data_IF_407557994175
#
_entry.id   IF_407557994175
#
_cell.length_a   1.000
_cell.length_b   1.000
_cell.length_c   1.000
_cell.angle_alpha   90.00
_cell.angle_beta   90.00
_cell.angle_gamma   90.00
#
_symmetry.space_group_name_H-M   'P 1'
#
loop_
_entity.id
_entity.type
_entity.pdbx_description
1 polymer ?
#
# COMPACT_ATOMS: atom_id res chain seq x y z
N UNK A 1 -8.72 17.55 -3.09
CA UNK A 1 -7.20 17.21 -3.64
C UNK A 1 -6.71 17.30 -5.04
N UNK A 2 -5.39 18.10 -5.56
CA UNK A 2 -4.96 17.54 -6.99
C UNK A 2 -3.91 16.28 -6.53
N UNK A 3 -4.10 15.30 -7.66
CA UNK A 3 -3.19 14.14 -7.75
C UNK A 3 -2.41 14.38 -9.28
N UNK A 4 -0.83 14.33 -9.24
CA UNK A 4 -0.40 13.70 -10.23
C UNK A 4 -0.01 12.53 -10.52
N UNK A 5 0.50 11.89 -11.52
CA UNK A 5 0.62 10.47 -11.49
C UNK A 5 1.92 10.53 -12.49
N UNK A 6 3.12 9.84 -12.32
CA UNK A 6 4.61 9.94 -13.46
C UNK A 6 4.22 8.36 -13.76
N UNK A 7 4.18 8.41 -14.60
CA UNK A 7 4.49 7.08 -15.62
C UNK A 7 5.87 6.44 -15.59
N UNK A 8 7.04 7.51 -15.22
CA UNK A 8 8.43 6.52 -15.00
C UNK A 8 8.50 6.08 -13.94
N UNK A 9 8.21 6.64 -12.83
CA UNK A 9 8.18 6.54 -11.32
C UNK A 9 6.94 5.42 -11.16
N UNK A 10 6.24 5.26 -11.57
CA UNK A 10 4.95 5.17 -11.02
C UNK A 10 4.76 5.36 -9.65
N UNK A 11 4.56 6.39 -9.84
CA UNK A 11 4.25 7.55 -8.52
C UNK A 11 3.06 8.03 -8.43
N UNK A 12 2.44 8.12 -7.46
CA UNK A 12 1.39 9.70 -6.76
C UNK A 12 1.99 10.35 -6.53
N UNK A 13 1.63 11.91 -7.05
CA UNK A 13 1.89 13.06 -6.19
C UNK A 13 0.48 13.62 -5.90
N UNK A 14 0.29 13.58 -4.55
CA UNK A 14 -0.94 14.43 -3.62
C UNK A 14 -0.45 15.75 -3.24
N UNK A 15 -1.52 16.90 -4.20
CA UNK A 15 -0.99 18.21 -3.53
C UNK A 15 0.67 19.02 -3.89
N UNK A 16 1.00 18.13 -4.87
CA UNK A 16 2.85 18.34 -4.87
C UNK A 16 3.86 17.87 -3.35
N UNK A 17 2.98 17.81 -2.54
CA UNK A 17 3.41 17.55 -1.62
C UNK A 17 3.75 16.14 -0.65
N UNK A 18 2.89 15.00 -1.30
CA UNK A 18 2.93 13.65 -0.36
C UNK A 18 3.04 12.74 -1.94
N UNK A 19 4.33 12.10 -1.79
CA UNK A 19 4.82 10.92 -3.34
C UNK A 19 4.48 9.58 -2.41
N UNK A 20 3.42 8.62 -3.16
CA UNK A 20 3.40 7.65 -2.96
C UNK A 20 3.47 6.52 -3.91
N UNK A 21 3.87 5.15 -3.71
CA UNK A 21 3.59 4.43 -4.02
C UNK A 21 2.88 3.54 -3.93
N UNK A 22 1.89 3.07 -5.11
CA UNK A 22 0.73 1.59 -4.92
C UNK A 22 1.02 0.56 -5.53
N UNK A 23 1.29 -0.17 -4.42
CA UNK A 23 1.51 -2.03 -5.08
C UNK A 23 0.10 -2.65 -5.03
N UNK A 24 -0.22 -3.55 -6.00
CA UNK A 24 -1.47 -4.63 -6.32
C UNK A 24 -0.40 -5.50 -6.07
N UNK A 25 -1.15 -6.66 -4.14
CA UNK A 25 -0.88 -7.75 -4.00
C UNK A 25 -1.86 -8.77 -4.27
N UNK A 26 -1.35 -9.85 -5.34
CA UNK A 26 -2.59 -10.74 -5.74
C UNK A 26 -2.10 -11.84 -4.67
N UNK A 27 -3.46 -12.54 -4.27
CA UNK A 27 -3.65 -13.99 -3.29
C UNK A 27 -3.40 -14.38 -4.21
N UNK A 28 -1.84 -15.75 -3.88
CA UNK A 28 -1.95 -16.71 -4.37
C UNK A 28 -2.02 -18.08 -3.27
N UNK A 29 -2.19 -19.35 -3.75
CA UNK A 29 -2.67 -20.52 -2.93
C UNK A 29 -0.34 -20.92 -2.63
N UNK A 30 -0.22 -21.10 -1.35
CA UNK A 30 1.06 -22.09 -1.03
C UNK A 30 0.50 -23.25 0.29
N UNK A 31 0.62 -24.56 -0.61
CA UNK A 31 -0.58 -25.39 -0.44
C UNK A 31 -1.85 -25.11 -0.11
N UNK A 32 -2.40 -24.94 1.28
CA UNK A 32 -3.68 -24.47 2.10
C UNK A 32 -3.99 -23.00 2.84
N UNK A 33 -2.59 -22.50 2.43
CA UNK A 33 -2.40 -21.14 2.98
C UNK A 33 -2.00 -20.12 2.27
N UNK A 34 -3.23 -19.12 2.10
CA UNK A 34 -3.01 -17.82 1.29
C UNK A 34 -2.00 -17.19 1.73
N UNK A 35 -1.45 -16.99 0.82
CA UNK A 35 -0.13 -15.21 0.72
C UNK A 35 -0.45 -14.60 -0.08
N UNK A 36 0.30 -13.27 0.19
CA UNK A 36 0.23 -12.04 -1.03
C UNK A 36 2.08 -11.95 -0.58
N UNK A 37 2.53 -11.53 -1.85
CA UNK A 37 3.86 -10.87 -2.35
C UNK A 37 3.41 -9.71 -2.91
N UNK A 38 4.60 -8.97 -1.94
CA UNK A 38 4.59 -7.70 -1.88
C UNK A 38 6.17 -7.54 -2.33
N UNK A 39 6.15 -6.75 -3.53
CA UNK A 39 7.92 -6.13 -3.93
C UNK A 39 7.76 -4.50 -3.90
N UNK A 40 8.54 -3.95 -3.11
CA UNK A 40 8.54 -2.83 -2.74
C UNK A 40 9.24 -2.27 -4.16
N UNK A 41 9.19 -1.26 -4.97
CA UNK A 41 10.39 -0.69 -5.94
C UNK A 41 11.07 0.45 -4.73
N UNK A 42 11.96 0.36 -4.82
CA UNK A 42 13.12 1.73 -4.14
C UNK A 42 13.92 2.40 -5.33
N UNK A 43 13.59 2.10 -6.55
CA UNK A 43 14.68 3.34 -7.00
C UNK A 43 14.04 4.38 -7.14
N UNK A 44 13.19 4.80 -6.58
CA UNK A 44 11.90 5.95 -6.43
C UNK A 44 12.12 6.27 -5.00
N UNK A 45 12.06 7.42 -4.59
CA UNK A 45 11.92 8.12 -3.28
C UNK A 45 10.96 8.47 -3.15
N UNK A 46 9.62 7.62 -2.02
CA UNK A 46 7.76 7.79 -1.88
C UNK A 46 8.40 8.03 -0.54
N UNK A 47 7.13 8.62 -0.01
CA UNK A 47 6.88 9.61 1.85
C UNK A 47 6.06 7.72 2.34
N UNK A 48 5.02 7.47 1.30
CA UNK A 48 3.99 6.14 1.66
C UNK A 48 4.48 5.26 0.70
N UNK A 49 3.80 3.38 0.88
CA UNK A 49 3.54 3.27 0.24
C UNK A 49 2.07 2.68 0.54
N UNK A 50 1.11 2.15 0.07
CA UNK A 50 -0.02 1.80 -0.20
C UNK A 50 -0.10 -0.19 -0.99
N UNK A 51 -0.35 -0.63 -0.36
CA UNK A 51 -0.72 -2.00 -0.42
C UNK A 51 -2.06 -2.69 -1.00
N UNK A 52 -2.44 -2.67 -1.87
CA UNK A 52 -3.76 -2.65 -2.06
C UNK A 52 -3.23 -5.02 -1.90
N UNK A 53 -3.95 -5.20 -1.31
CA UNK A 53 -4.72 -6.95 -0.80
C UNK A 53 -5.84 -7.50 -1.71
N UNK A 54 -5.23 -7.89 -2.92
CA UNK A 54 -6.80 -8.79 -3.27
C UNK A 54 -7.25 -9.80 -2.75
N UNK A 55 -8.58 -10.35 -2.49
CA UNK A 55 -9.26 -11.04 -2.10
C UNK A 55 -8.91 -12.52 -3.13
N UNK A 56 -9.11 -13.91 -2.68
CA UNK A 56 -8.67 -15.02 -3.15
C UNK A 56 -8.96 -15.29 -4.63
N UNK A 57 -10.01 -14.63 -5.05
CA UNK A 57 -10.31 -14.80 -6.17
C UNK A 57 -9.37 -13.74 -7.41
N UNK A 58 -9.04 -13.20 -6.45
CA UNK A 58 -7.89 -11.37 -7.23
C UNK A 58 -8.97 -10.55 -7.71
N UNK A 59 -10.40 -10.63 -7.67
CA UNK A 59 -11.51 -9.37 -8.13
C UNK A 59 -11.54 -8.36 -7.68
N UNK A 60 -11.68 -8.36 -5.84
CA UNK A 60 -12.30 -7.31 -5.07
C UNK A 60 -11.02 -7.11 -4.49
N UNK A 61 -11.03 -5.93 -4.11
CA UNK A 61 -9.88 -5.63 -2.91
C UNK A 61 -10.62 -6.37 -1.35
N UNK A 62 -9.41 -6.89 -0.67
CA UNK A 62 -9.53 -7.16 0.58
C UNK A 62 -9.43 -6.41 1.81
N UNK A 63 -8.40 -5.63 1.20
CA UNK A 63 -7.66 -4.67 2.66
C UNK A 63 -6.47 -3.87 1.76
N UNK A 64 -6.12 -2.99 2.81
CA UNK A 64 -4.81 -2.22 2.21
C UNK A 64 -4.20 -1.90 3.40
N UNK A 65 -2.63 -2.25 3.42
CA UNK A 65 -1.51 -1.85 4.28
C UNK A 65 -0.89 -0.30 3.69
N UNK A 66 -0.72 0.65 4.30
CA UNK A 66 -0.61 2.02 4.25
C UNK A 66 0.70 2.08 5.01
N UNK A 67 1.82 1.94 4.62
CA UNK A 67 3.45 2.00 5.19
C UNK A 67 3.85 3.80 5.09
N UNK A 68 4.50 4.40 5.79
CA UNK A 68 5.76 5.42 5.54
C UNK A 68 6.78 4.40 5.40
N UNK A 69 7.24 5.16 4.29
CA UNK A 69 8.50 4.53 3.73
C UNK A 69 9.61 3.85 4.31
N UNK A 70 10.36 4.36 5.44
CA UNK A 70 11.04 4.26 6.27
C UNK A 70 11.18 2.95 7.25
N UNK A 71 9.79 2.69 6.86
CA UNK A 71 9.33 1.72 7.41
C UNK A 71 9.61 0.07 6.81
N UNK A 72 9.59 0.07 5.39
CA UNK A 72 10.08 -0.39 4.65
C UNK A 72 11.77 -0.88 4.42
N UNK A 73 12.30 -1.71 5.57
CA UNK A 73 13.52 -2.15 5.55
C UNK A 73 14.07 -3.28 4.80
N UNK A 74 13.00 -4.50 4.63
CA UNK A 74 13.39 -5.25 3.53
C UNK A 74 12.90 -5.04 2.35
N UNK A 75 13.33 -5.08 1.24
CA UNK A 75 12.44 -4.71 -0.10
C UNK A 75 11.28 -5.72 -0.78
N UNK A 76 10.90 -6.99 0.36
CA UNK A 76 9.81 -7.80 -0.19
C UNK A 76 9.02 -8.09 1.62
N UNK A 77 7.91 -8.45 1.29
CA UNK A 77 7.35 -8.98 2.32
C UNK A 77 5.96 -9.66 1.27
N UNK A 78 6.03 -11.10 2.33
CA UNK A 78 4.75 -12.09 2.18
C UNK A 78 4.16 -12.01 3.62
N UNK A 79 3.08 -11.37 2.33
CA UNK A 79 1.99 -11.24 3.95
C UNK A 79 1.10 -12.80 3.91
N UNK A 80 0.48 -13.14 5.32
CA UNK A 80 0.26 -14.44 5.24
C UNK A 80 -1.60 -13.81 5.47
N UNK A 81 -2.29 -14.87 6.27
CA UNK A 81 -3.70 -14.60 6.49
C UNK A 81 -3.86 -14.33 7.92
N UNK A 82 -2.50 -14.89 9.19
CA UNK A 82 -2.65 -13.76 10.14
C UNK A 82 -0.85 -13.49 9.68
N UNK A 83 -0.89 -12.38 10.10
CA UNK A 83 0.72 -11.47 10.40
C UNK A 83 0.96 -11.35 11.35
N UNK A 84 2.11 -11.41 11.71
CA UNK A 84 2.91 -10.05 12.95
C UNK A 84 2.29 -9.40 13.19
N UNK A 85 1.77 -8.91 14.50
CA UNK A 85 0.78 -8.28 14.90
C UNK A 85 1.35 -6.34 14.44
N UNK A 86 2.54 -6.71 14.18
CA UNK A 86 2.84 -4.91 14.15
C UNK A 86 2.58 -4.70 12.75
N UNK A 87 2.69 -5.72 11.90
CA UNK A 87 1.96 -5.32 10.24
C UNK A 87 0.10 -4.94 11.09
N UNK A 88 -0.41 -5.25 11.60
CA UNK A 88 -2.05 -5.06 11.73
C UNK A 88 -1.93 -3.58 12.15
N UNK A 89 -1.33 -3.02 12.79
CA UNK A 89 -1.05 -1.15 12.74
C UNK A 89 -1.00 -0.68 11.43
N UNK A 90 -0.87 -1.25 10.37
CA UNK A 90 -0.91 -0.29 9.11
C UNK A 90 -2.11 -0.69 8.28
N UNK A 91 -2.53 -2.13 9.08
CA UNK A 91 -3.69 -2.62 8.26
C UNK A 91 -4.94 -1.26 7.98
N UNK A 92 -5.99 -1.10 6.84
CA UNK A 92 -6.76 -0.37 6.87
C UNK A 92 -7.86 -1.00 5.65
N UNK A 93 -9.75 -0.63 6.66
CA UNK A 93 -10.45 -1.73 5.58
C UNK A 93 -10.46 -0.74 4.41
N UNK A 94 -10.01 0.75 4.44
CA UNK A 94 -10.61 1.32 3.28
C UNK A 94 -9.68 2.62 3.60
N UNK A 95 -9.60 3.28 2.13
CA UNK A 95 -8.73 4.58 2.24
C UNK A 95 -9.02 5.67 2.57
N UNK A 96 -10.03 5.65 3.15
CA UNK A 96 -11.29 6.90 4.15
C UNK A 96 -10.33 7.60 5.16
N UNK A 97 -10.41 7.09 5.98
CA UNK A 97 -9.04 7.79 6.74
C UNK A 97 -7.87 8.31 6.75
N UNK A 98 -7.33 7.63 5.57
CA UNK A 98 -5.99 8.08 5.06
C UNK A 98 -6.21 9.68 3.68
N UNK A 99 -6.78 9.30 3.28
CA UNK A 99 -7.79 10.46 2.39
C UNK A 99 -8.27 11.45 3.36
N UNK A 100 -8.78 11.49 4.48
CA UNK A 100 -9.08 12.40 5.36
C UNK A 100 -7.72 13.13 5.73
N UNK A 101 -6.68 12.82 6.44
CA UNK A 101 -5.21 13.45 6.42
C UNK A 101 -4.86 14.03 5.18
N UNK A 102 -4.54 13.78 4.45
CA UNK A 102 -4.31 14.54 3.11
C UNK A 102 -5.05 15.88 2.54
N UNK A 103 -6.12 15.76 3.40
CA UNK A 103 -7.08 16.83 2.85
C UNK A 103 -6.96 18.40 3.52
N UNK A 104 -6.39 19.40 3.05
CA UNK A 104 -6.34 20.55 3.17
C UNK A 104 -7.37 20.64 3.64
N UNK A 105 -7.65 21.56 5.22
CA UNK A 105 -8.45 22.08 5.48
C UNK A 105 -8.34 23.86 5.05
N UNK A 106 -9.19 24.14 3.86
CA UNK A 106 -8.93 25.68 3.75
C UNK A 106 -9.38 26.12 4.66
N UNK A 107 -9.16 27.18 5.43
CA UNK A 107 -9.74 28.26 6.55
C UNK A 107 -9.90 29.27 5.61
#
# INVERSE_FOLDING_TARGET
CYVDYDEESKLFTINDEVKMSVVISRCFMNNTRKRWRIRFERKFSYDICIVVRLDSQNVNTKDYYIFPSIELLDNQFVFEELNPYQLEFYRYDDLIPFLQILKRDVF
#
